data_IF_626356272465
#
_entry.id   IF_626356272465
#
_cell.length_a   1.000
_cell.length_b   1.000
_cell.length_c   1.000
_cell.angle_alpha   90.00
_cell.angle_beta   90.00
_cell.angle_gamma   90.00
#
_symmetry.space_group_name_H-M   'P 1'
#
loop_
_entity.id
_entity.type
_entity.pdbx_description
1 polymer ?
#
# COMPACT_ATOMS: atom_id res chain seq x y z
N UNK A 1 -7.35 20.68 -18.23
CA UNK A 1 -6.93 19.65 -16.96
C UNK A 1 -7.61 18.25 -17.70
N UNK A 2 -6.13 17.77 -17.76
CA UNK A 2 -6.07 16.53 -18.63
C UNK A 2 -5.61 15.45 -17.45
N UNK A 3 -4.84 15.82 -16.40
CA UNK A 3 -4.52 15.11 -15.63
C UNK A 3 -4.53 13.73 -14.30
N UNK A 4 -5.99 14.16 -14.08
CA UNK A 4 -6.65 13.99 -12.59
C UNK A 4 -7.14 12.29 -12.85
N UNK A 5 -7.95 11.86 -13.83
CA UNK A 5 -8.39 10.69 -14.31
C UNK A 5 -7.58 9.78 -14.42
N UNK A 6 -6.22 10.06 -15.30
CA UNK A 6 -5.09 8.86 -15.37
C UNK A 6 -4.59 8.31 -14.12
N UNK A 7 -4.40 8.84 -13.13
CA UNK A 7 -3.89 8.96 -11.60
C UNK A 7 -5.19 7.86 -10.74
N UNK A 8 -6.02 8.13 -11.04
CA UNK A 8 -7.65 7.13 -9.95
C UNK A 8 -7.55 6.27 -10.63
N UNK A 9 -7.38 6.00 -12.54
CA UNK A 9 -7.04 4.50 -12.77
C UNK A 9 -6.05 3.70 -12.48
N UNK A 10 -4.49 4.63 -12.84
CA UNK A 10 -3.32 3.33 -12.10
C UNK A 10 -4.00 3.13 -10.54
N UNK A 11 -3.79 4.16 -9.63
CA UNK A 11 -4.14 3.85 -7.93
C UNK A 11 -4.86 2.35 -8.89
N UNK A 12 -6.23 2.23 -8.82
CA UNK A 12 -6.93 1.49 -9.06
C UNK A 12 -6.12 -0.16 -9.19
N UNK A 13 -5.23 0.14 -10.71
CA UNK A 13 -4.89 -0.98 -11.14
C UNK A 13 -4.17 -1.28 -10.21
N UNK A 14 -3.37 -0.70 -9.50
CA UNK A 14 -2.39 -0.92 -8.89
C UNK A 14 -2.66 -1.38 -7.30
N UNK A 15 -4.04 -1.24 -7.12
CA UNK A 15 -4.23 -1.76 -5.71
C UNK A 15 -4.86 -3.09 -6.17
N UNK A 16 -5.83 -3.09 -7.01
CA UNK A 16 -5.82 -4.53 -7.89
C UNK A 16 -4.80 -5.44 -8.01
N UNK A 17 -3.66 -5.30 -8.59
CA UNK A 17 -2.32 -6.19 -8.72
C UNK A 17 -2.00 -6.25 -7.20
N UNK A 18 -2.14 -5.24 -6.11
CA UNK A 18 -1.65 -5.35 -5.11
C UNK A 18 -2.61 -6.51 -4.51
N UNK A 19 -3.37 -6.50 -4.49
CA UNK A 19 -4.46 -7.35 -3.41
C UNK A 19 -4.34 -8.88 -4.12
N UNK A 20 -4.11 -9.20 -5.25
CA UNK A 20 -3.90 -10.48 -5.89
C UNK A 20 -2.19 -11.13 -4.80
N UNK A 21 -1.41 -10.16 -5.23
CA UNK A 21 -0.22 -10.51 -4.03
C UNK A 21 -0.85 -10.97 -2.69
N UNK A 22 -1.25 -10.01 -2.06
CA UNK A 22 -2.04 -10.69 -0.63
C UNK A 22 -2.75 -11.96 -0.67
N UNK A 23 -3.50 -12.22 -1.85
CA UNK A 23 -4.36 -13.51 -1.77
C UNK A 23 -3.45 -14.75 -1.69
N UNK A 24 -2.38 -14.20 -2.80
CA UNK A 24 -1.52 -15.30 -3.30
C UNK A 24 -0.63 -15.75 -1.70
N UNK A 25 -0.29 -14.59 -1.07
CA UNK A 25 0.65 -15.09 0.07
C UNK A 25 0.16 -15.47 1.60
N UNK A 26 -0.99 -15.21 1.24
CA UNK A 26 -1.68 -15.65 2.36
C UNK A 26 -2.37 -16.17 2.00
N UNK A 27 -2.52 -17.27 0.85
CA UNK A 27 -3.66 -18.42 0.15
C UNK A 27 -4.89 -17.88 0.65
N UNK A 28 -5.72 -16.91 0.40
CA UNK A 28 -6.89 -16.74 0.46
C UNK A 28 -7.42 -16.35 -0.83
N UNK A 29 -8.89 -16.42 -0.92
CA UNK A 29 -9.57 -15.50 -2.59
C UNK A 29 -9.17 -14.05 -2.66
N UNK A 30 -9.17 -13.20 -3.55
CA UNK A 30 -9.16 -12.45 -4.22
C UNK A 30 -9.41 -11.28 -3.59
N UNK A 31 -10.91 -11.74 -3.25
CA UNK A 31 -12.45 -10.87 -3.02
C UNK A 31 -11.96 -10.46 -1.65
N UNK A 32 -11.59 -10.99 -0.87
CA UNK A 32 -10.78 -11.34 1.14
C UNK A 32 -9.70 -10.47 0.77
N UNK A 33 -9.13 -10.86 -0.10
CA UNK A 33 -7.48 -10.06 -0.06
C UNK A 33 -7.61 -8.49 0.23
N UNK A 34 -8.85 -7.87 -0.96
CA UNK A 34 -9.16 -6.95 -1.76
C UNK A 34 -9.95 -6.42 -0.26
N UNK A 35 -10.85 -6.59 0.49
CA UNK A 35 -11.59 -6.28 1.36
C UNK A 35 -11.04 -5.67 2.28
N UNK A 36 -9.78 -7.04 2.88
CA UNK A 36 -8.46 -6.52 4.06
C UNK A 36 -7.57 -5.39 3.60
N UNK A 37 -7.19 -5.41 2.32
CA UNK A 37 -6.88 -4.48 1.72
C UNK A 37 -7.18 -2.75 1.91
N UNK A 38 -8.29 -2.49 1.45
CA UNK A 38 -9.32 -1.44 1.64
C UNK A 38 -9.86 -1.22 3.18
N UNK A 39 -9.35 -1.99 4.24
CA UNK A 39 -8.95 -1.37 5.45
C UNK A 39 -7.89 -0.98 5.92
N UNK A 40 -7.16 -0.73 5.24
CA UNK A 40 -5.94 -0.45 5.32
C UNK A 40 -5.67 1.24 5.55
N UNK A 41 -5.21 1.85 5.94
CA UNK A 41 -4.41 3.37 5.75
C UNK A 41 -3.96 3.47 4.54
N UNK A 42 -3.04 2.58 3.92
CA UNK A 42 -2.29 2.83 2.62
C UNK A 42 -3.34 2.59 1.33
N UNK A 43 -4.23 1.92 1.71
CA UNK A 43 -5.29 1.99 0.50
C UNK A 43 -6.04 3.59 0.66
N UNK A 44 -6.52 3.88 1.84
CA UNK A 44 -6.80 5.16 1.77
C UNK A 44 -5.86 5.93 1.49
N UNK A 45 -4.90 6.00 1.79
CA UNK A 45 -3.76 6.99 1.25
C UNK A 45 -3.09 6.82 -0.61
N UNK A 46 -3.56 5.55 -0.67
CA UNK A 46 -3.37 5.44 -2.51
C UNK A 46 -4.67 6.05 -2.76
N UNK A 47 -5.85 5.97 -3.04
CA UNK A 47 -6.74 6.41 -3.47
C UNK A 47 -7.66 7.61 -3.75
N UNK A 48 -6.61 8.48 -2.31
CA UNK A 48 -6.69 9.94 -2.07
C UNK A 48 -5.83 10.26 -2.59
N UNK A 49 -4.27 9.83 -3.01
CA UNK A 49 -3.04 10.65 -3.24
C UNK A 49 -3.32 10.98 -4.86
N UNK A 50 -2.45 12.04 -5.45
CA UNK A 50 -2.43 12.45 -6.69
C UNK A 50 -0.78 11.98 -7.44
N UNK A 51 -0.11 11.73 -7.21
CA UNK A 51 1.16 11.25 -7.29
C UNK A 51 2.26 10.29 -6.46
N UNK A 52 2.28 10.23 -5.41
CA UNK A 52 2.94 9.95 -4.30
C UNK A 52 2.98 8.26 -4.96
N UNK A 53 2.24 7.78 -5.22
CA UNK A 53 2.38 6.08 -5.99
C UNK A 53 2.49 5.91 -7.37
N UNK A 54 2.88 6.93 -8.10
CA UNK A 54 2.85 6.65 -9.51
C UNK A 54 3.85 6.28 -9.98
N UNK A 55 4.72 5.73 -8.68
CA UNK A 55 6.27 5.27 -9.10
C UNK A 55 6.51 4.15 -8.94
N UNK A 56 5.54 3.20 -7.56
CA UNK A 56 5.27 2.64 -6.91
C UNK A 56 5.11 1.10 -7.83
N UNK A 57 5.48 -0.13 -7.57
CA UNK A 57 5.53 -1.65 -7.53
C UNK A 57 4.16 -1.85 -6.77
N UNK A 58 3.67 -3.01 -7.17
CA UNK A 58 2.23 -4.00 -6.28
C UNK A 58 3.14 -4.66 -5.27
N UNK A 59 4.51 -4.79 -5.97
CA UNK A 59 5.67 -5.54 -4.31
C UNK A 59 6.01 -4.59 -3.45
N UNK A 60 5.95 -3.15 -3.82
CA UNK A 60 6.58 -2.15 -2.45
C UNK A 60 4.93 -1.98 -1.83
N UNK A 61 4.06 -1.73 -2.55
CA UNK A 61 2.79 -1.50 -1.72
C UNK A 61 2.42 -3.06 -0.81
N UNK A 62 2.64 -4.13 -1.21
CA UNK A 62 2.39 -5.40 -0.57
C UNK A 62 3.58 -5.03 0.88
N UNK A 63 4.76 -4.64 0.64
CA UNK A 63 5.62 -4.76 1.63
C UNK A 63 5.38 -3.67 2.92
N UNK A 64 4.93 -2.32 1.79
CA UNK A 64 4.00 -0.87 3.09
C UNK A 64 3.29 -1.55 3.90
N UNK A 65 2.14 -2.30 3.30
CA UNK A 65 1.02 -2.85 3.87
C UNK A 65 1.21 -4.02 4.77
N UNK A 66 1.99 -4.96 4.85
CA UNK A 66 2.35 -5.68 5.61
C UNK A 66 2.99 -4.94 6.70
N UNK A 67 3.69 -4.24 6.50
CA UNK A 67 4.61 -3.35 7.65
C UNK A 67 3.79 -2.65 8.85
N UNK A 68 2.65 -2.20 8.19
CA UNK A 68 1.19 -1.34 8.58
C UNK A 68 0.78 -1.94 9.74
N UNK A 69 0.89 -3.37 9.16
CA UNK A 69 -0.07 -4.52 10.00
C UNK A 69 0.46 -4.73 11.35
N UNK A 70 1.67 -4.22 11.24
CA UNK A 70 2.64 -4.95 12.31
C UNK A 70 3.49 -3.82 13.09
N UNK A 71 3.03 -2.35 12.68
CA UNK A 71 3.88 -1.25 13.14
C UNK A 71 2.71 -0.48 13.44
N UNK A 72 1.57 -0.58 12.92
CA UNK A 72 0.42 0.48 12.72
C UNK A 72 0.44 1.70 11.73
N UNK A 73 1.98 1.63 10.98
CA UNK A 73 2.19 3.14 9.68
C UNK A 73 2.68 2.19 8.68
N UNK A 74 2.26 2.52 7.37
CA UNK A 74 2.48 2.53 6.18
C UNK A 74 4.60 2.67 5.77
N UNK A 75 5.11 1.79 6.18
CA UNK A 75 6.72 1.85 6.11
C UNK A 75 6.82 1.07 5.65
N UNK A 76 8.18 1.08 4.63
CA UNK A 76 9.18 0.85 3.70
C UNK A 76 9.92 -0.85 4.89
N UNK A 77 10.38 -1.91 4.04
CA UNK A 77 11.10 -2.70 4.83
C UNK A 77 12.87 -1.88 5.00
N UNK A 78 12.67 -1.48 4.06
CA UNK A 78 14.16 -0.53 3.62
C UNK A 78 13.85 0.47 4.69
N UNK A 79 13.23 1.81 5.26
CA UNK A 79 13.11 2.58 6.27
C UNK A 79 13.38 1.76 7.55
N UNK A 80 12.48 0.71 7.55
CA UNK A 80 12.57 0.06 8.90
C UNK A 80 14.34 -0.42 9.63
N UNK A 81 14.75 -0.95 8.74
CA UNK A 81 16.20 -1.27 8.24
C UNK A 81 17.59 -0.20 8.72
N UNK A 82 16.96 0.70 8.34
CA UNK A 82 17.24 2.38 8.01
C UNK A 82 17.38 2.69 9.78
N UNK A 83 16.58 2.48 10.67
CA UNK A 83 15.82 2.61 11.81
C UNK A 83 14.95 3.52 12.05
N UNK A 84 14.38 3.71 11.05
CA UNK A 84 13.31 5.00 11.25
C UNK A 84 12.36 4.48 11.75
N UNK A 85 11.96 3.74 12.10
CA UNK A 85 10.72 3.14 13.22
C UNK A 85 11.12 3.80 14.78
N UNK A 86 12.66 4.29 15.16
CA UNK A 86 13.26 4.55 15.98
C UNK A 86 12.76 6.31 16.03
N UNK A 87 12.55 6.72 15.49
CA UNK A 87 12.11 8.12 15.14
C UNK A 87 10.89 8.46 15.39
N UNK A 88 10.06 7.71 14.54
CA UNK A 88 8.44 8.13 14.34
C UNK A 88 7.89 7.91 15.65
N UNK A 89 8.33 6.94 16.77
CA UNK A 89 7.64 6.72 17.88
C UNK A 89 8.20 7.97 19.25
N UNK A 90 8.52 8.93 18.86
CA UNK A 90 9.32 9.91 19.75
C UNK A 90 9.12 11.39 19.81
N UNK A 91 8.12 11.62 19.10
CA UNK A 91 7.54 13.28 18.75
C UNK A 91 5.82 13.53 19.23
#
# INVERSE_FOLDING_TARGET
MLKEISSTAFHQDLASATSKLIAERLNIYPEQALALFKQSKLYQDLVNSTGEFDQMLPADLFDLWKNERLTGYPISSSDIENGLLKEKHFN
#
